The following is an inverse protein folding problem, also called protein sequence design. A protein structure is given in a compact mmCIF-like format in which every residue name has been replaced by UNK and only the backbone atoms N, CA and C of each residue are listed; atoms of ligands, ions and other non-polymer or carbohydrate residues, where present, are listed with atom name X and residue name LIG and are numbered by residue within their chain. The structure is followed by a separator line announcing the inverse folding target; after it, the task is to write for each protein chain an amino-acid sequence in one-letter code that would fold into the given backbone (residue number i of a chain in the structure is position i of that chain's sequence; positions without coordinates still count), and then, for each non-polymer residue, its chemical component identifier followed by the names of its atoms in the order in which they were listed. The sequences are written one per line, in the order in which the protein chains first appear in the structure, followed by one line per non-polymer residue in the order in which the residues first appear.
data_IF_537454085898
#
_entry.id   IF_537454085898
#
_cell.length_a   1.000
_cell.length_b   1.000
_cell.length_c   1.000
_cell.angle_alpha   90.00
_cell.angle_beta   90.00
_cell.angle_gamma   90.00
#
_symmetry.space_group_name_H-M   'P 1'
#
loop_
_entity.id
_entity.type
_entity.pdbx_description
1 polymer ?
#
# COMPACT_ATOMS: atom_id res chain seq x y z
N UNK A 1 0.11 18.61 0.81
CA UNK A 1 -0.90 17.52 0.96
C UNK A 1 -1.85 17.51 -0.44
N UNK A 2 -2.38 18.05 -1.41
CA UNK A 2 -2.82 18.14 -2.52
C UNK A 2 -1.40 17.58 -3.79
N UNK A 3 -0.55 17.95 -3.18
CA UNK A 3 0.85 17.87 -4.41
C UNK A 3 1.02 16.07 -4.03
N UNK A 4 1.26 15.81 -2.44
CA UNK A 4 1.88 14.59 -2.10
C UNK A 4 0.62 13.49 -2.95
N UNK A 5 -0.78 13.73 -2.94
CA UNK A 5 -1.97 13.14 -3.35
C UNK A 5 -2.06 12.84 -4.81
N UNK A 6 -1.73 14.27 -5.50
CA UNK A 6 -1.25 13.80 -7.00
C UNK A 6 -0.42 13.22 -7.55
N UNK A 7 0.59 13.08 -6.46
CA UNK A 7 2.54 12.63 -7.19
C UNK A 7 2.47 11.04 -6.91
N UNK A 8 1.44 10.31 -5.83
CA UNK A 8 0.79 9.42 -5.36
C UNK A 8 -0.26 8.83 -6.57
N UNK A 9 -1.25 9.49 -6.95
CA UNK A 9 -2.15 8.75 -7.34
C UNK A 9 -1.33 8.67 -9.12
N UNK A 10 -1.04 9.75 -9.96
CA UNK A 10 -0.02 9.76 -10.94
C UNK A 10 0.75 8.45 -10.90
N UNK A 11 1.62 8.21 -9.86
CA UNK A 11 2.44 7.18 -9.80
C UNK A 11 1.68 5.96 -9.70
N UNK A 12 0.93 5.29 -9.02
CA UNK A 12 -0.14 4.45 -9.33
C UNK A 12 -0.46 4.33 -10.45
N UNK A 13 -1.18 4.78 -10.91
CA UNK A 13 -1.90 5.01 -12.05
C UNK A 13 -1.19 4.96 -13.61
N UNK A 14 -0.24 5.62 -13.34
CA UNK A 14 1.04 5.31 -14.60
C UNK A 14 1.78 3.42 -14.28
N UNK A 15 1.60 3.22 -12.89
CA UNK A 15 1.75 1.90 -13.11
C UNK A 15 1.32 0.92 -13.59
N UNK A 16 -0.31 1.06 -12.98
CA UNK A 16 -1.68 0.59 -13.53
C UNK A 16 -1.51 0.02 -15.11
N UNK A 17 -1.40 1.70 -16.14
CA UNK A 17 -1.41 1.82 -17.51
C UNK A 17 0.02 1.24 -17.64
N UNK A 18 1.02 1.20 -17.35
CA UNK A 18 2.38 0.00 -17.96
C UNK A 18 2.29 -1.16 -18.06
N UNK A 19 1.35 -1.81 -16.93
CA UNK A 19 1.03 -2.81 -16.30
C UNK A 19 -0.19 -3.82 -17.54
N UNK A 20 -0.87 -3.18 -17.65
CA UNK A 20 -1.75 -3.18 -18.46
C UNK A 20 -0.92 -3.83 -20.17
N UNK A 21 -0.56 -2.35 -20.27
CA UNK A 21 0.23 -2.70 -21.70
C UNK A 21 1.54 -3.62 -21.98
N UNK A 22 1.92 -3.99 -21.15
CA UNK A 22 3.30 -4.83 -20.86
C UNK A 22 2.74 -6.35 -20.56
N UNK A 23 1.88 -6.22 -20.41
CA UNK A 23 1.55 -7.64 -19.83
C UNK A 23 2.74 -8.58 -19.46
N UNK A 24 2.84 -8.83 -18.66
CA UNK A 24 4.06 -9.59 -17.79
C UNK A 24 3.54 -10.69 -17.16
N UNK A 25 4.12 -11.71 -18.01
CA UNK A 25 3.71 -13.48 -17.51
C UNK A 25 3.43 -13.16 -15.86
N UNK A 26 2.71 -13.83 -15.56
CA UNK A 26 2.59 -14.04 -14.44
C UNK A 26 1.20 -13.68 -13.87
N UNK A 27 1.45 -12.92 -12.27
CA UNK A 27 -0.23 -13.12 -11.49
C UNK A 27 -0.62 -11.77 -11.86
N UNK A 28 -0.91 -11.28 -13.27
CA UNK A 28 -1.52 -10.16 -14.29
C UNK A 28 -3.05 -9.48 -13.25
N UNK A 29 -3.55 -10.67 -12.95
CA UNK A 29 -4.85 -10.33 -12.28
C UNK A 29 -4.53 -9.72 -11.12
N UNK A 30 -4.00 -10.30 -9.56
CA UNK A 30 -3.64 -9.85 -8.67
C UNK A 30 -2.63 -8.58 -8.37
N UNK A 31 -1.66 -8.31 -9.67
CA UNK A 31 -1.20 -6.80 -9.85
C UNK A 31 -2.27 -5.60 -9.91
N UNK A 32 -3.37 -6.21 -11.22
CA UNK A 32 -4.12 -5.10 -11.78
C UNK A 32 -4.87 -5.21 -10.10
N UNK A 33 -5.87 -5.90 -9.50
CA UNK A 33 -6.30 -6.08 -8.26
C UNK A 33 -5.75 -5.14 -7.03
N UNK A 34 -4.48 -5.30 -7.04
CA UNK A 34 -3.85 -4.26 -6.07
C UNK A 34 -3.60 -3.19 -6.91
N UNK A 35 -3.57 -2.69 -7.95
CA UNK A 35 -3.18 -0.84 -8.36
C UNK A 35 -4.43 -0.36 -8.22
N UNK A 36 -5.68 -1.32 -8.18
CA UNK A 36 -7.16 -0.62 -8.73
C UNK A 36 -7.25 -0.60 -7.22
N UNK A 37 -6.98 -1.25 -5.77
CA UNK A 37 -7.60 -1.40 -4.65
C UNK A 37 -6.61 0.33 -4.35
N UNK A 38 -5.29 0.25 -4.88
CA UNK A 38 -4.67 1.26 -3.78
C UNK A 38 -5.02 2.71 -4.64
N UNK A 39 -5.54 2.58 -5.92
CA UNK A 39 -6.12 4.00 -6.73
C UNK A 39 -7.22 4.47 -6.26
N UNK A 40 -8.55 3.24 -5.41
CA UNK A 40 -9.96 3.52 -5.22
C UNK A 40 -9.50 4.02 -3.84
N UNK A 41 -8.61 3.50 -2.73
CA UNK A 41 -8.17 4.03 -1.68
C UNK A 41 -7.49 5.48 -1.41
N UNK A 42 -6.73 5.96 -2.47
CA UNK A 42 -6.21 6.91 -2.56
C UNK A 42 -6.97 8.41 -2.88
N UNK A 43 -8.48 7.52 -3.74
CA UNK A 43 -9.56 8.84 -4.16
C UNK A 43 -10.47 8.72 -3.04
N UNK A 44 -10.41 7.92 -2.73
CA UNK A 44 -11.61 7.82 -1.66
C UNK A 44 -11.26 8.04 -0.06
N UNK A 45 -10.05 8.04 0.26
CA UNK A 45 -8.94 9.27 1.12
C UNK A 45 -9.13 10.27 1.11
N UNK A 46 -9.12 11.07 -0.25
CA UNK A 46 -9.16 12.14 -0.46
C UNK A 46 -10.59 12.93 -0.34
N UNK A 47 -11.07 12.57 -1.29
CA UNK A 47 -12.96 12.74 -1.28
C UNK A 47 -13.44 13.05 -0.06
N UNK A 48 -13.24 11.88 0.98
CA UNK A 48 -13.67 11.72 2.77
C UNK A 48 -12.64 12.91 3.53
N UNK A 49 -11.42 13.39 3.02
CA UNK A 49 -10.69 14.50 3.93
C UNK A 49 -9.93 14.13 5.00
N UNK A 50 -9.85 12.68 5.24
CA UNK A 50 -9.07 11.50 6.13
C UNK A 50 -7.41 11.96 5.31
N UNK A 51 -6.90 12.76 5.65
CA UNK A 51 -5.89 13.26 5.15
C UNK A 51 -4.26 12.29 5.95
N UNK A 52 -5.35 12.06 6.93
CA UNK A 52 -3.56 11.47 8.28
C UNK A 52 -3.71 9.85 7.72
N UNK A 53 -4.76 9.33 7.69
CA UNK A 53 -5.04 7.52 7.70
C UNK A 53 -4.64 7.66 6.12
N UNK A 54 -4.96 8.34 4.89
CA UNK A 54 -4.50 8.23 3.59
C UNK A 54 -3.07 8.07 3.94
N UNK A 55 -2.59 9.49 4.38
CA UNK A 55 -1.21 9.38 4.12
C UNK A 55 -0.10 8.11 4.71
N UNK A 56 -0.82 7.46 6.22
CA UNK A 56 -0.30 6.66 6.76
C UNK A 56 -0.27 5.25 5.99
N UNK A 57 -1.53 5.01 5.12
CA UNK A 57 -1.59 3.73 4.45
C UNK A 57 -0.45 4.10 3.28
N UNK A 58 -0.69 5.04 2.81
CA UNK A 58 0.24 5.07 1.50
C UNK A 58 1.58 4.62 1.82
N UNK A 59 2.12 5.26 2.50
CA UNK A 59 3.46 5.38 2.82
C UNK A 59 3.61 3.53 3.43
N UNK A 60 2.71 2.54 4.18
CA UNK A 60 2.68 1.92 4.70
C UNK A 60 2.69 0.70 3.55
N UNK A 61 2.22 1.05 2.39
CA UNK A 61 1.58 0.35 1.14
C UNK A 61 3.28 0.80 0.20
N UNK A 62 3.77 1.95 0.29
CA UNK A 62 4.95 2.00 -0.65
C UNK A 62 5.87 1.03 0.12
N UNK A 63 6.11 0.90 1.51
CA UNK A 63 7.11 0.44 1.91
C UNK A 63 7.15 -0.89 1.99
N UNK A 64 5.97 -1.91 1.92
CA UNK A 64 5.48 -3.23 1.48
C UNK A 64 6.29 -3.72 -0.15
N UNK A 65 5.93 -2.12 -0.98
CA UNK A 65 6.13 -2.30 -2.45
C UNK A 65 7.93 -2.70 -2.50
N UNK A 66 8.06 -1.42 -1.86
CA UNK A 66 9.81 -1.20 -1.65
C UNK A 66 10.50 -2.91 -1.53
N UNK A 67 9.92 -3.26 -0.29
CA UNK A 67 10.63 -4.61 0.09
C UNK A 67 10.14 -5.87 -0.90
N UNK A 68 9.11 -6.09 -1.40
CA UNK A 68 8.94 -6.92 -2.46
C UNK A 68 9.84 -6.60 -3.69
N UNK A 69 9.91 -5.23 -4.71
CA UNK A 69 10.57 -4.93 -5.09
C UNK A 69 12.06 -5.36 -5.22
N UNK A 70 12.75 -5.17 -4.10
CA UNK A 70 14.08 -6.03 -3.34
C UNK A 70 14.24 -7.46 -3.67
N UNK A 71 13.25 -7.71 -3.37
CA UNK A 71 13.28 -9.57 -2.81
C UNK A 71 12.73 -9.61 -4.66
N UNK A 72 12.33 -9.03 -5.57
CA UNK A 72 12.11 -10.11 -7.00
C UNK A 72 13.76 -9.44 -7.47
N UNK A 73 14.17 -8.47 -7.44
CA UNK A 73 15.84 -7.66 -7.99
C UNK A 73 16.64 -8.87 -7.74
N UNK A 74 16.56 -9.31 -6.19
CA UNK A 74 17.67 -9.81 -5.86
C UNK A 74 17.11 -11.52 -6.21
N UNK A 75 16.16 -12.05 -6.57
CA UNK A 75 16.04 -13.35 -7.20
C UNK A 75 17.13 -13.48 -8.73
N UNK A 76 16.65 -12.41 -9.59
CA UNK A 76 17.45 -12.32 -10.68
C UNK A 76 18.81 -12.40 -11.10
N UNK A 77 19.65 -12.12 -9.79
CA UNK A 77 20.93 -11.83 -9.71
C UNK A 77 21.13 -13.38 -9.44
N UNK A 78 22.49 -13.58 -10.58
CA UNK A 78 23.33 -14.35 -10.83
C UNK A 78 23.85 -15.24 -9.68
N UNK A 79 24.39 -14.95 -8.74
CA UNK A 79 25.02 -15.36 -7.67
C UNK A 79 24.11 -15.39 -6.65
N UNK A 80 23.02 -15.53 -6.46
CA UNK A 80 21.95 -15.51 -4.94
C UNK A 80 22.15 -17.00 -4.19
N UNK A 81 22.46 -15.84 -3.39
CA UNK A 81 22.25 -16.91 -2.13
C UNK A 81 21.02 -17.37 -1.31
N UNK A 82 20.40 -18.57 -1.49
CA UNK A 82 18.94 -19.17 -1.11
C UNK A 82 18.87 -18.82 -0.20
N UNK A 83 19.59 -18.34 1.09
CA UNK A 83 19.15 -18.09 2.42
C UNK A 83 18.55 -16.33 2.47
N UNK A 84 19.35 -15.82 2.17
CA UNK A 84 18.95 -14.51 1.71
C UNK A 84 17.96 -13.89 0.87
N UNK A 85 17.64 -14.60 -0.31
CA UNK A 85 16.30 -14.88 -0.89
C UNK A 85 15.22 -14.69 0.49
N UNK A 86 15.20 -16.14 0.79
CA UNK A 86 14.36 -16.50 2.00
C UNK A 86 14.17 -15.42 3.26
N UNK A 87 15.03 -14.95 3.67
CA UNK A 87 14.80 -13.85 4.66
C UNK A 87 14.45 -12.87 4.27
N UNK A 88 14.43 -12.23 2.66
CA UNK A 88 13.71 -10.94 1.85
C UNK A 88 12.32 -11.28 1.79
N UNK A 89 11.84 -12.94 1.30
CA UNK A 89 10.76 -13.16 1.26
C UNK A 89 9.82 -13.04 2.78
N UNK A 90 10.70 -13.76 3.59
CA UNK A 90 9.69 -13.67 5.15
C UNK A 90 9.65 -12.80 5.50
N UNK A 91 10.44 -11.05 5.14
CA UNK A 91 10.23 -10.30 6.35
C UNK A 91 9.28 -9.27 5.28
N UNK A 92 9.26 -9.99 3.86
CA UNK A 92 8.34 -8.90 3.04
C UNK A 92 6.42 -9.50 3.30
N UNK A 93 6.35 -10.60 3.43
CA UNK A 93 5.29 -11.25 4.04
C UNK A 93 4.88 -11.23 5.33
N UNK A 94 5.99 -10.70 6.11
CA UNK A 94 5.37 -10.84 7.81
C UNK A 94 5.43 -9.00 8.02
N UNK A 95 6.44 -8.39 6.88
CA UNK A 95 6.07 -6.65 7.50
C UNK A 95 4.50 -6.54 6.50
N UNK A 96 4.28 -6.92 5.28
CA UNK A 96 2.86 -7.00 4.38
C UNK A 96 1.86 -7.44 5.55
N UNK A 97 1.89 -8.67 6.20
CA UNK A 97 0.86 -8.43 7.44
C UNK A 97 0.38 -7.77 8.64
N UNK A 98 1.64 -7.52 9.18
CA UNK A 98 2.02 -6.92 10.66
C UNK A 98 1.46 -5.12 9.67
N UNK A 99 1.98 -4.89 9.00
CA UNK A 99 1.25 -3.15 8.42
C UNK A 99 0.10 -3.14 7.79
N UNK A 100 -0.49 -4.64 7.37
CA UNK A 100 -1.91 -4.25 7.06
C UNK A 100 -2.82 -4.82 7.39
N UNK A 101 -2.54 -5.93 8.02
CA UNK A 101 -3.60 -6.63 8.81
C UNK A 101 -3.62 -5.96 10.01
N UNK A 102 -2.75 -5.75 10.91
CA UNK A 102 -2.50 -5.43 12.43
C UNK A 102 -2.53 -3.76 12.15
N UNK A 103 -2.40 -3.72 11.65
CA UNK A 103 -1.99 -2.15 12.36
C UNK A 103 -2.88 -0.90 11.61
N UNK A 104 -2.98 -1.49 10.30
CA UNK A 104 -3.68 -0.83 9.37
C UNK A 104 -5.27 -0.64 9.66
N UNK A 105 -6.09 -2.33 10.35
CA UNK A 105 -6.99 -2.20 11.29
C UNK A 105 -7.02 -1.41 12.67
N UNK A 106 -6.32 -1.95 13.33
CA UNK A 106 -5.80 -1.08 14.44
C UNK A 106 -6.53 0.24 14.39
N UNK A 107 -5.47 1.09 13.80
CA UNK A 107 -5.49 2.20 12.86
C UNK A 107 -6.97 3.03 12.91
N UNK A 108 -7.96 1.89 11.54
CA UNK A 108 -8.33 2.66 11.08
C UNK A 108 -9.99 2.41 12.11
N UNK A 109 -10.12 1.42 13.47
CA UNK A 109 -10.90 0.81 13.87
C UNK A 109 -11.06 2.06 15.30
N UNK A 110 -9.97 2.16 15.47
CA UNK A 110 -9.45 3.23 16.41
C UNK A 110 -9.98 4.82 16.05
N UNK A 111 -9.17 5.25 14.65
CA UNK A 111 -9.74 6.45 14.02
C UNK A 111 -10.83 6.60 14.09
N UNK A 112 -11.86 5.53 13.62
CA UNK A 112 -13.03 5.94 13.41
C UNK A 112 -13.91 5.85 14.73
N UNK A 113 -13.62 5.02 15.86
CA UNK A 113 -14.33 5.41 17.15
C UNK A 113 -13.77 6.88 17.82
N UNK A 114 -12.38 7.18 17.65
CA UNK A 114 -12.30 8.59 18.20
C UNK A 114 -12.88 9.51 17.04
N UNK A 115 -13.15 9.58 16.11
CA UNK A 115 -13.66 10.71 15.67
C UNK A 115 -15.33 10.48 15.67
N UNK A 116 -15.96 9.57 16.39
CA UNK A 116 -17.36 9.39 16.08
C UNK A 116 -17.88 10.16 17.94
N UNK A 117 -16.82 9.68 18.75
CA UNK A 117 -16.69 10.49 20.35
C UNK A 117 -16.84 11.79 20.20
N UNK A 118 -15.64 12.28 19.14
CA UNK A 118 -15.49 13.65 18.94
C UNK A 118 -16.56 14.34 18.59
N UNK A 119 -17.20 13.72 17.44
CA UNK A 119 -18.29 14.54 16.71
C UNK A 119 -19.49 14.65 18.40
N UNK A 120 -19.95 13.29 18.62
CA UNK A 120 -20.81 13.04 19.99
C UNK A 120 -20.84 14.57 20.97
N UNK A 121 -18.99 14.96 21.07
CA UNK A 121 -19.07 15.88 22.23
C UNK A 121 -19.17 17.35 21.72
N UNK A 122 -18.98 17.22 20.24
CA UNK A 122 -18.70 18.82 19.31
C UNK A 122 -20.75 18.93 19.86
N UNK A 123 -21.38 17.95 19.46
CA UNK A 123 -22.95 18.46 19.62
C UNK A 123 -23.55 18.74 20.66
N UNK A 124 -23.06 18.34 22.16
CA UNK A 124 -23.31 18.35 23.51
C UNK A 124 -22.86 19.67 24.14
#
# INVERSE_FOLDING_TARGET
MELFYSVQFGKHLGRFIAHIFIRSEGNFYEYCLHHTLSLFLISFSYCINYWYIGIFVLVVHDYTDFALIIGRSYKDYRHKKEFILYAAYVHAIGSWILLRVVIFSYTCVYGSFYAVEYHFKSMN
#
